data_IF_767941845016
#
_entry.id   IF_767941845016
#
_cell.length_a   1.000
_cell.length_b   1.000
_cell.length_c   1.000
_cell.angle_alpha   90.00
_cell.angle_beta   90.00
_cell.angle_gamma   90.00
#
_symmetry.space_group_name_H-M   'P 1'
#
loop_
_entity.id
_entity.type
_entity.pdbx_description
1 polymer ?
#
# COMPACT_ATOMS: atom_id res chain seq x y z
N UNK A 1 23.54 16.86 12.68
CA UNK A 1 22.84 15.51 12.76
C UNK A 1 21.99 14.35 11.28
N UNK A 2 22.10 15.02 10.50
CA UNK A 2 21.57 14.66 8.98
C UNK A 2 22.37 13.69 8.54
N UNK A 3 23.67 14.18 8.46
CA UNK A 3 24.58 13.70 8.02
C UNK A 3 25.23 12.35 8.99
N UNK A 4 25.18 12.52 10.52
CA UNK A 4 25.99 11.19 11.59
C UNK A 4 24.70 9.86 11.15
N UNK A 5 23.40 9.98 10.72
CA UNK A 5 22.89 8.75 10.35
C UNK A 5 22.88 8.09 9.33
N UNK A 6 23.11 8.86 7.81
CA UNK A 6 23.55 8.31 6.74
C UNK A 6 25.12 7.89 6.93
N UNK A 7 25.88 8.18 7.29
CA UNK A 7 27.40 7.06 8.03
C UNK A 7 26.89 5.77 8.79
N UNK A 8 26.44 6.02 9.65
CA UNK A 8 26.16 4.91 10.58
C UNK A 8 24.99 3.84 9.65
N UNK A 9 24.45 4.51 8.82
CA UNK A 9 23.34 3.48 7.57
C UNK A 9 24.68 2.71 6.92
N UNK A 10 25.38 3.10 6.47
CA UNK A 10 26.15 2.63 5.54
C UNK A 10 27.21 1.66 5.97
N UNK A 11 27.47 2.33 7.33
CA UNK A 11 28.29 1.41 8.43
C UNK A 11 27.72 0.27 8.75
N UNK A 12 26.22 -0.52 8.92
CA UNK A 12 25.82 -1.47 9.17
C UNK A 12 25.24 -2.20 7.68
N UNK A 13 25.45 -1.33 6.39
CA UNK A 13 25.24 -2.30 5.42
C UNK A 13 27.51 -3.09 5.23
N UNK A 14 28.10 -2.32 5.51
CA UNK A 14 29.67 -3.07 5.47
C UNK A 14 29.33 -4.16 6.18
N UNK A 15 28.31 -4.82 7.02
CA UNK A 15 28.90 -6.17 8.62
C UNK A 15 27.87 -7.14 8.07
N UNK A 16 27.07 -6.67 6.66
CA UNK A 16 26.47 -8.13 6.58
C UNK A 16 26.79 -9.58 5.98
N UNK A 17 26.97 -10.48 7.09
CA UNK A 17 27.51 -12.00 6.75
C UNK A 17 27.43 -11.93 4.91
N UNK A 18 27.95 -12.90 4.24
CA UNK A 18 28.08 -13.49 3.18
C UNK A 18 26.93 -13.95 2.21
N UNK A 19 25.70 -13.93 3.09
CA UNK A 19 24.02 -14.70 2.47
C UNK A 19 23.45 -13.26 2.84
N UNK A 20 24.00 -12.26 3.11
CA UNK A 20 22.62 -11.14 3.24
C UNK A 20 22.32 -10.33 2.11
N UNK A 21 21.55 -10.11 1.89
CA UNK A 21 20.97 -8.88 0.93
C UNK A 21 20.44 -7.97 1.22
N UNK A 22 20.73 -7.13 0.78
CA UNK A 22 20.10 -5.22 1.06
C UNK A 22 19.59 -4.84 -0.13
N UNK A 23 18.06 -4.70 -0.14
CA UNK A 23 16.98 -3.94 -1.40
C UNK A 23 17.22 -2.05 -0.62
N UNK A 24 17.87 -1.30 -0.97
CA UNK A 24 16.88 -0.28 -1.28
C UNK A 24 16.18 0.73 -2.21
N UNK A 25 15.03 0.74 -1.67
CA UNK A 25 14.05 0.99 -2.51
C UNK A 25 13.06 2.54 -2.22
N UNK A 26 13.14 3.61 -3.42
CA UNK A 26 12.36 4.69 -2.80
C UNK A 26 11.33 5.05 -4.34
N UNK A 27 10.17 5.11 -3.50
CA UNK A 27 9.12 5.64 -4.57
C UNK A 27 9.05 7.20 -4.53
N UNK A 28 8.24 7.92 -5.87
CA UNK A 28 7.55 9.04 -5.65
C UNK A 28 6.74 8.71 -6.64
N UNK A 29 4.80 9.37 -6.09
CA UNK A 29 3.80 9.48 -6.54
C UNK A 29 3.51 10.70 -6.65
N UNK A 30 2.68 11.08 -8.14
CA UNK A 30 2.17 12.28 -8.11
C UNK A 30 0.74 12.32 -8.50
N UNK A 31 -0.15 13.60 -8.62
CA UNK A 31 -1.31 13.22 -9.38
C UNK A 31 -2.48 14.11 -8.79
N UNK A 32 -3.54 14.32 -9.53
CA UNK A 32 -4.64 14.61 -9.31
C UNK A 32 -4.64 15.67 -7.92
N UNK A 33 -5.09 16.95 -7.58
CA UNK A 33 -5.56 17.66 -6.63
C UNK A 33 -3.90 17.93 -5.41
N UNK A 34 -3.07 17.94 -6.29
CA UNK A 34 -1.78 18.03 -5.77
C UNK A 34 -1.38 17.11 -5.02
N UNK A 35 -1.50 15.57 -5.47
CA UNK A 35 -1.03 14.47 -4.69
C UNK A 35 0.38 14.72 -5.00
N UNK A 36 0.70 14.17 -3.56
CA UNK A 36 1.98 13.70 -3.36
C UNK A 36 2.60 12.73 -2.41
N UNK A 37 3.04 11.56 -3.03
CA UNK A 37 3.30 10.15 -1.98
C UNK A 37 5.10 10.24 -2.35
N UNK A 38 5.39 9.89 -1.30
CA UNK A 38 7.13 9.24 -1.08
C UNK A 38 7.45 7.96 -0.03
N UNK A 39 7.81 7.39 -1.00
CA UNK A 39 7.99 5.88 -0.14
C UNK A 39 9.30 5.67 -0.14
N UNK A 40 10.33 5.40 1.77
CA UNK A 40 11.27 4.80 1.08
C UNK A 40 11.37 3.35 2.17
N UNK A 41 12.04 2.42 1.66
CA UNK A 41 12.19 1.09 2.45
C UNK A 41 13.58 0.54 2.24
N UNK A 42 13.83 -0.56 3.28
CA UNK A 42 15.44 -0.82 3.12
C UNK A 42 14.93 -2.29 3.58
N UNK A 43 14.74 -2.84 2.75
CA UNK A 43 15.10 -4.82 2.61
C UNK A 43 16.07 -5.49 3.13
N UNK A 44 16.51 -5.75 4.36
CA UNK A 44 17.90 -6.09 4.88
C UNK A 44 17.32 -7.64 5.36
N UNK A 45 17.91 -8.84 4.93
CA UNK A 45 18.01 -10.03 5.18
C UNK A 45 18.90 -11.35 4.54
N UNK A 46 18.30 -12.32 4.67
CA UNK A 46 18.66 -13.56 3.38
C UNK A 46 17.49 -14.51 2.93
N UNK A 47 17.78 -15.69 2.45
CA UNK A 47 16.93 -16.16 1.51
C UNK A 47 15.22 -16.33 2.26
N UNK A 48 15.66 -17.01 3.69
CA UNK A 48 14.49 -17.44 4.85
C UNK A 48 13.53 -16.41 5.76
N UNK A 49 14.82 -15.13 6.26
CA UNK A 49 14.26 -14.48 7.17
C UNK A 49 14.70 -12.90 6.34
N UNK A 50 14.12 -11.75 6.65
CA UNK A 50 14.08 -10.81 6.23
C UNK A 50 13.00 -9.74 7.08
N UNK A 51 14.09 -8.44 7.16
CA UNK A 51 13.40 -7.47 7.77
C UNK A 51 12.83 -6.18 6.67
N UNK A 52 12.36 -5.43 7.25
CA UNK A 52 11.71 -4.20 6.09
C UNK A 52 11.18 -3.24 7.12
N UNK A 53 12.02 -2.26 7.26
CA UNK A 53 11.82 -0.74 7.85
C UNK A 53 10.99 0.31 6.55
N UNK A 54 9.77 0.71 6.72
CA UNK A 54 9.37 1.60 5.88
C UNK A 54 8.91 2.97 6.21
N UNK A 55 9.22 3.91 5.38
CA UNK A 55 8.61 5.37 5.55
C UNK A 55 7.84 5.77 4.36
N UNK A 56 6.90 5.92 4.98
CA UNK A 56 5.72 6.99 3.81
C UNK A 56 5.58 8.19 4.31
N UNK A 57 5.47 9.07 3.17
CA UNK A 57 4.58 9.89 3.66
C UNK A 57 3.99 10.98 2.20
N UNK A 58 2.69 11.21 2.59
CA UNK A 58 2.33 11.81 1.49
C UNK A 58 0.98 12.73 2.00
N UNK A 59 0.54 14.09 1.03
CA UNK A 59 -0.21 15.01 1.02
C UNK A 59 -0.97 15.51 -0.26
N UNK A 60 -2.55 15.53 -0.69
CA UNK A 60 -2.88 16.30 -1.27
C UNK A 60 -3.36 17.37 -0.70
N UNK A 61 -4.05 18.59 -1.63
CA UNK A 61 -4.76 19.91 -1.72
C UNK A 61 -5.97 20.18 -0.67
N UNK A 62 -6.42 18.51 -0.96
CA UNK A 62 -7.63 18.11 0.82
C UNK A 62 -7.05 17.45 1.60
N UNK A 63 -6.27 17.19 1.64
CA UNK A 63 -5.59 16.65 2.79
C UNK A 63 -5.45 18.32 4.29
N UNK A 64 -5.29 17.60 5.27
CA UNK A 64 -5.43 18.59 6.16
C UNK A 64 -3.86 19.30 6.69
N UNK A 65 -2.77 18.07 6.00
CA UNK A 65 -1.69 18.16 6.62
C UNK A 65 -0.33 16.66 5.63
N UNK A 66 0.76 16.81 5.76
CA UNK A 66 1.78 15.81 5.67
C UNK A 66 1.32 14.86 6.77
N UNK A 67 1.08 13.39 5.94
CA UNK A 67 1.00 12.46 7.23
C UNK A 67 2.28 11.75 6.58
N UNK A 68 2.56 10.74 7.99
CA UNK A 68 3.81 9.99 7.67
C UNK A 68 3.73 8.83 8.44
N UNK A 69 3.87 7.64 7.80
CA UNK A 69 3.77 6.05 8.62
C UNK A 69 5.06 5.55 8.51
N UNK A 70 5.73 5.46 9.30
CA UNK A 70 6.93 4.74 10.17
C UNK A 70 5.98 3.15 9.99
N UNK A 71 6.92 2.41 9.29
CA UNK A 71 6.56 0.50 9.49
C UNK A 71 7.80 -0.17 9.13
N UNK A 72 7.86 -1.26 10.19
CA UNK A 72 8.23 -2.43 10.35
C UNK A 72 7.51 -4.11 9.84
N UNK A 73 8.00 -4.59 8.93
CA UNK A 73 8.00 -5.80 8.05
C UNK A 73 9.09 -6.91 8.71
N UNK A 74 8.50 -7.88 8.96
CA UNK A 74 9.58 -9.36 9.42
C UNK A 74 8.83 -10.47 8.25
N UNK A 75 9.29 -10.95 7.68
CA UNK A 75 9.29 -12.03 6.38
C UNK A 75 9.58 -13.11 6.85
N UNK A 76 8.86 -14.14 6.72
CA UNK A 76 9.95 -15.44 6.47
C UNK A 76 9.29 -16.49 4.98
N UNK A 77 10.39 -17.02 4.78
CA UNK A 77 10.25 -17.79 2.99
C UNK A 77 10.98 -19.01 3.25
N UNK A 78 9.86 -19.83 3.47
CA UNK A 78 10.59 -21.31 3.12
C UNK A 78 9.88 -21.74 1.91
N UNK A 79 10.48 -22.53 1.19
CA UNK A 79 10.26 -23.45 0.20
C UNK A 79 8.56 -23.32 -0.14
N UNK A 80 7.79 -23.74 0.86
CA UNK A 80 6.55 -24.15 0.22
C UNK A 80 5.84 -23.08 1.04
N UNK A 81 6.07 -22.27 2.43
CA UNK A 81 5.31 -21.50 2.93
C UNK A 81 6.03 -20.34 2.89
N UNK A 82 4.91 -19.23 3.10
CA UNK A 82 5.34 -17.50 3.35
C UNK A 82 5.00 -17.37 4.90
N UNK A 83 5.29 -16.30 5.27
CA UNK A 83 4.61 -15.81 6.59
C UNK A 83 5.21 -14.16 6.60
N UNK A 84 4.00 -13.46 6.81
CA UNK A 84 5.11 -11.87 7.42
C UNK A 84 4.29 -11.31 8.38
N UNK A 85 4.34 -10.51 9.21
CA UNK A 85 4.32 -9.86 10.27
C UNK A 85 4.29 -8.06 10.10
N UNK A 86 3.82 -7.41 9.93
CA UNK A 86 3.96 -5.97 9.69
C UNK A 86 3.32 -4.84 10.60
N UNK A 87 3.80 -3.66 11.45
CA UNK A 87 3.09 -2.78 12.31
C UNK A 87 4.11 -1.94 11.86
N UNK A 88 2.84 -0.67 12.19
CA UNK A 88 3.01 0.38 11.53
C UNK A 88 2.05 1.88 12.83
N UNK A 89 2.72 2.71 12.84
CA UNK A 89 2.02 3.99 13.06
C UNK A 89 2.34 5.42 12.28
N UNK A 90 1.12 5.82 12.27
CA UNK A 90 1.18 7.29 11.81
C UNK A 90 0.98 8.15 13.02
N UNK A 91 2.06 8.97 13.39
CA UNK A 91 1.74 10.18 14.51
C UNK A 91 0.62 11.04 13.72
N UNK A 92 0.69 11.85 15.27
CA UNK A 92 -1.21 12.61 14.82
C UNK A 92 -0.70 14.04 13.89
N UNK A 93 -1.33 14.24 12.62
CA UNK A 93 -1.62 15.14 12.17
C UNK A 93 -2.87 15.33 12.11
N UNK A 94 -3.04 16.62 12.24
CA UNK A 94 -4.16 17.21 11.93
C UNK A 94 -5.46 16.60 12.73
N UNK A 95 -5.66 16.41 13.88
CA UNK A 95 -6.38 15.05 15.30
C UNK A 95 -6.07 13.91 14.64
N UNK A 96 -5.76 13.38 13.83
CA UNK A 96 -5.97 12.04 13.45
C UNK A 96 -4.92 11.29 13.50
N UNK A 97 -4.77 10.16 13.52
CA UNK A 97 -3.72 9.36 14.11
C UNK A 97 -4.20 7.54 13.97
N UNK A 98 -3.00 7.30 13.60
CA UNK A 98 -3.51 5.50 13.03
C UNK A 98 -2.06 4.27 13.46
N UNK A 99 -2.36 3.67 13.94
CA UNK A 99 -1.96 2.32 13.91
C UNK A 99 -2.21 1.08 14.15
N UNK A 100 -1.49 0.24 13.33
CA UNK A 100 -1.63 -1.34 12.49
C UNK A 100 -1.13 -2.39 12.84
N UNK A 101 -1.60 -3.60 12.89
CA UNK A 101 -0.82 -4.54 12.94
C UNK A 101 -1.45 -5.57 11.79
N UNK A 102 -0.61 -6.44 11.30
CA UNK A 102 -0.91 -6.92 10.07
C UNK A 102 -0.08 -8.11 10.07
N UNK A 103 -1.02 -9.85 9.63
CA UNK A 103 0.13 -10.89 9.45
C UNK A 103 -0.69 -11.42 8.21
N UNK A 104 0.17 -11.85 7.05
CA UNK A 104 0.21 -12.88 6.41
C UNK A 104 0.66 -14.18 6.13
N UNK A 105 0.14 -15.23 5.81
CA UNK A 105 0.52 -16.12 5.20
C UNK A 105 0.40 -16.99 4.18
N UNK A 106 1.17 -17.56 3.00
CA UNK A 106 0.78 -17.90 2.09
C UNK A 106 1.50 -19.28 1.81
N UNK A 107 0.51 -20.29 0.92
CA UNK A 107 1.26 -21.55 0.56
C UNK A 107 1.82 -21.75 -1.01
N UNK A 108 2.67 -22.05 -1.50
CA UNK A 108 3.28 -21.95 -3.09
C UNK A 108 3.32 -23.74 -3.26
N UNK A 109 2.32 -24.11 -4.16
CA UNK A 109 1.74 -25.06 -4.73
C UNK A 109 3.78 -25.78 -5.94
N UNK A 110 3.87 -25.27 -6.78
CA UNK A 110 4.72 -25.20 -7.11
C UNK A 110 5.89 -23.84 -7.20
N UNK A 111 7.05 -24.46 -5.75
CA UNK A 111 7.88 -22.90 -5.80
C UNK A 111 8.83 -23.33 -6.31
N UNK A 112 9.32 -21.79 -7.21
CA UNK A 112 10.43 -21.79 -8.24
C UNK A 112 11.53 -22.33 -7.52
N UNK A 113 11.94 -23.14 -8.76
CA UNK A 113 13.77 -23.03 -8.66
C UNK A 113 14.29 -21.98 -8.54
N UNK A 114 15.69 -21.78 -8.47
CA UNK A 114 16.34 -20.45 -8.60
C UNK A 114 16.39 -19.42 -9.47
N UNK A 115 15.65 -19.98 -10.51
CA UNK A 115 16.06 -18.82 -11.87
C UNK A 115 14.90 -18.44 -12.28
N UNK A 116 14.44 -17.41 -12.11
CA UNK A 116 13.47 -15.93 -12.34
C UNK A 116 13.00 -16.30 -14.16
N UNK A 117 13.96 -16.28 -14.96
CA UNK A 117 13.77 -16.34 -16.56
C UNK A 117 13.61 -17.41 -17.29
N UNK A 118 13.32 -18.54 -16.54
CA UNK A 118 13.17 -20.12 -17.09
C UNK A 118 11.15 -20.02 -17.33
N UNK A 119 10.51 -21.00 -18.19
CA UNK A 119 8.89 -21.00 -18.23
C UNK A 119 8.72 -21.73 -17.01
N UNK A 120 8.51 -21.28 -15.86
CA UNK A 120 7.67 -21.72 -14.76
C UNK A 120 6.20 -21.71 -14.90
N UNK A 121 6.04 -23.05 -13.71
CA UNK A 121 4.46 -22.79 -13.23
C UNK A 121 4.59 -22.82 -12.17
N UNK A 122 3.69 -21.78 -11.42
CA UNK A 122 3.76 -21.40 -9.78
C UNK A 122 2.27 -20.69 -9.62
N UNK A 123 1.90 -21.20 -8.81
CA UNK A 123 0.43 -21.26 -7.81
C UNK A 123 0.81 -21.12 -6.52
N UNK A 124 0.42 -19.79 -6.00
CA UNK A 124 0.62 -19.16 -4.60
C UNK A 124 -0.86 -18.87 -4.06
N UNK A 125 -1.32 -19.34 -3.05
CA UNK A 125 -2.39 -18.67 -2.01
C UNK A 125 -2.04 -18.22 -1.06
N UNK A 126 -3.12 -17.11 -0.39
CA UNK A 126 -3.06 -16.86 0.99
C UNK A 126 -3.91 -15.62 1.34
N UNK A 127 -3.51 -15.94 3.05
CA UNK A 127 -4.71 -15.34 3.50
C UNK A 127 -3.83 -14.08 4.16
N UNK A 128 -4.00 -12.67 4.44
CA UNK A 128 -3.64 -11.85 5.65
C UNK A 128 -5.34 -11.27 6.37
N UNK A 129 -4.63 -10.57 7.75
CA UNK A 129 -4.99 -10.42 8.94
C UNK A 129 -4.93 -8.37 9.27
N UNK A 130 -5.34 -7.78 9.01
CA UNK A 130 -4.98 -6.24 9.45
C UNK A 130 -5.71 -6.19 10.77
N UNK A 131 -5.19 -5.42 11.47
CA UNK A 131 -6.23 -4.82 12.93
C UNK A 131 -5.57 -3.18 12.43
N UNK A 132 -6.56 -2.20 12.44
CA UNK A 132 -6.45 -0.83 12.48
C UNK A 132 -7.13 0.02 13.54
N UNK A 133 -6.37 0.92 14.23
CA UNK A 133 -7.31 1.57 15.31
C UNK A 133 -6.20 3.36 14.67
N UNK A 134 -8.00 3.81 14.84
CA UNK A 134 -8.06 5.21 14.27
C UNK A 134 -8.59 5.80 15.33
N UNK A 135 -7.82 6.98 15.55
CA UNK A 135 -8.28 8.05 16.48
C UNK A 135 -8.55 9.31 15.72
N UNK A 136 -9.34 9.83 16.18
CA UNK A 136 -10.04 11.38 15.24
C UNK A 136 -10.28 12.55 16.19
N UNK A 137 -9.99 13.55 16.72
CA UNK A 137 -10.35 15.07 17.76
C UNK A 137 -11.42 15.25 16.63
N UNK A 138 -11.94 15.41 15.34
CA UNK A 138 -12.45 16.22 14.50
C UNK A 138 -13.72 15.73 14.47
N UNK A 139 -14.81 16.07 14.09
CA UNK A 139 -15.99 15.99 13.40
C UNK A 139 -16.49 17.08 12.45
N UNK A 140 -17.31 16.82 11.39
CA UNK A 140 -18.21 17.47 10.68
C UNK A 140 -19.00 17.96 11.06
N UNK A 141 -19.64 19.50 10.98
CA UNK A 141 -20.46 20.12 11.52
C UNK A 141 -21.18 20.39 10.97
N UNK A 142 -21.73 20.09 9.66
CA UNK A 142 -22.78 20.20 8.85
C UNK A 142 -22.55 18.83 8.09
N UNK A 143 -23.95 17.62 7.89
CA UNK A 143 -23.78 17.16 7.33
C UNK A 143 -24.40 17.59 5.82
N UNK A 144 -23.20 17.97 5.31
CA UNK A 144 -23.00 18.19 3.72
C UNK A 144 -22.98 16.95 3.24
N UNK A 145 -24.11 15.57 3.23
CA UNK A 145 -23.82 14.75 2.26
C UNK A 145 -23.64 15.03 0.99
N UNK A 146 -22.49 15.67 0.50
CA UNK A 146 -22.46 16.13 -0.87
C UNK A 146 -21.54 15.12 -1.38
N UNK A 147 -21.84 14.43 -2.66
CA UNK A 147 -21.59 12.84 -3.04
C UNK A 147 -20.39 12.98 -3.75
N UNK A 148 -19.66 13.77 -3.56
CA UNK A 148 -18.15 13.81 -4.35
C UNK A 148 -16.76 13.51 -3.56
N UNK A 149 -16.18 13.03 -3.89
CA UNK A 149 -14.99 12.99 -3.27
C UNK A 149 -14.15 14.20 -3.90
N UNK A 150 -12.93 14.72 -2.78
CA UNK A 150 -12.84 16.23 -3.03
C UNK A 150 -12.81 17.58 -3.01
N UNK A 151 -13.89 17.77 -2.01
CA UNK A 151 -14.11 19.34 -0.76
C UNK A 151 -14.35 18.74 0.01
N UNK A 152 -13.47 18.63 1.00
CA UNK A 152 -13.93 18.73 2.37
C UNK A 152 -13.30 19.82 3.01
N UNK A 153 -14.18 21.43 2.52
CA UNK A 153 -13.67 22.51 2.93
C UNK A 153 -15.37 22.78 4.29
N UNK A 154 -15.91 21.38 5.07
CA UNK A 154 -16.39 21.69 5.73
C UNK A 154 -15.84 22.31 7.14
N UNK A 155 -16.36 22.91 7.90
CA UNK A 155 -16.02 23.56 9.01
C UNK A 155 -16.03 22.22 9.95
N UNK A 156 -15.13 21.90 10.57
CA UNK A 156 -14.89 20.97 11.41
C UNK A 156 -15.23 21.13 12.96
N UNK A 157 -15.56 20.47 14.03
CA UNK A 157 -15.48 20.68 15.53
C UNK A 157 -14.73 20.15 16.30
N UNK A 158 -14.36 20.48 16.89
CA UNK A 158 -13.24 19.75 18.51
C UNK A 158 -14.32 18.17 18.84
N UNK A 159 -14.14 17.21 18.61
CA UNK A 159 -14.68 16.07 19.85
C UNK A 159 -14.92 16.28 21.06
N UNK A 160 -15.59 16.25 22.14
CA UNK A 160 -15.47 15.98 23.21
C UNK A 160 -14.57 15.29 23.67
N UNK A 161 -14.61 13.91 22.91
CA UNK A 161 -13.73 13.19 22.83
C UNK A 161 -13.44 12.12 21.72
N UNK A 162 -12.11 12.10 21.69
CA UNK A 162 -11.65 11.75 20.25
C UNK A 162 -12.63 9.97 19.67
N UNK A 163 -12.79 9.65 18.62
CA UNK A 163 -13.49 9.33 17.90
C UNK A 163 -12.27 7.98 17.81
N UNK A 164 -12.81 6.63 18.43
CA UNK A 164 -11.91 5.74 18.57
C UNK A 164 -12.39 4.88 17.27
N UNK A 165 -11.94 4.31 16.24
CA UNK A 165 -12.52 3.37 15.15
C UNK A 165 -11.38 2.21 15.07
N UNK A 166 -11.99 0.77 15.25
CA UNK A 166 -11.16 -0.39 15.24
C UNK A 166 -11.37 -1.02 13.59
N UNK A 167 -10.78 -1.03 13.11
CA UNK A 167 -10.99 -1.72 11.62
C UNK A 167 -10.42 -2.79 11.37
N UNK A 168 -10.72 -4.13 11.20
CA UNK A 168 -10.66 -5.27 10.98
C UNK A 168 -10.66 -5.58 9.15
N UNK A 169 -9.59 -5.94 8.73
CA UNK A 169 -9.26 -6.31 7.39
C UNK A 169 -9.07 -7.16 7.19
N UNK A 170 -9.66 -8.86 6.24
CA UNK A 170 -9.64 -9.89 5.61
C UNK A 170 -9.17 -9.73 4.40
N UNK A 171 -8.01 -10.43 3.98
CA UNK A 171 -7.59 -10.55 2.62
C UNK A 171 -7.56 -11.72 2.32
N UNK A 172 -7.98 -12.02 1.24
CA UNK A 172 -7.28 -13.51 0.43
C UNK A 172 -6.54 -12.94 -1.13
N UNK A 173 -5.67 -13.56 -1.41
CA UNK A 173 -5.20 -13.39 -2.70
C UNK A 173 -4.27 -14.34 -3.06
N UNK A 174 -3.94 -14.46 -4.11
CA UNK A 174 -4.08 -15.80 -5.39
C UNK A 174 -2.28 -15.27 -5.95
N UNK A 175 -2.01 -16.01 -6.30
CA UNK A 175 -1.17 -15.58 -7.95
C UNK A 175 -0.45 -17.01 -8.59
N UNK A 176 -0.69 -16.55 -10.08
CA UNK A 176 -0.43 -17.44 -10.52
C UNK A 176 0.75 -17.42 -11.66
N UNK A 177 2.21 -17.67 -12.13
CA UNK A 177 2.73 -17.75 -12.79
C UNK A 177 2.65 -18.82 -13.85
N UNK A 178 3.14 -18.64 -15.64
CA UNK A 178 2.43 -19.85 -16.59
C UNK A 178 3.63 -18.78 -17.52
N UNK A 179 4.79 -19.34 -17.90
CA UNK A 179 6.07 -19.09 -18.65
C UNK A 179 5.76 -17.52 -18.04
N UNK A 180 6.05 -16.55 -19.79
CA UNK A 180 6.41 -15.43 -19.27
C UNK A 180 4.94 -14.22 -18.85
N UNK A 181 4.30 -14.81 -18.40
CA UNK A 181 2.94 -14.36 -17.53
C UNK A 181 2.69 -14.66 -15.94
N UNK A 182 2.90 -13.56 -15.62
CA UNK A 182 2.35 -13.28 -13.98
C UNK A 182 0.92 -12.68 -13.93
N UNK A 183 0.12 -13.61 -13.07
CA UNK A 183 -1.44 -13.07 -12.99
C UNK A 183 -1.14 -12.90 -11.17
N UNK A 184 -1.76 -11.88 -10.32
CA UNK A 184 -2.31 -11.99 -9.19
C UNK A 184 -3.43 -11.26 -8.88
N UNK A 185 -3.98 -11.57 -8.14
CA UNK A 185 -5.22 -10.45 -7.43
C UNK A 185 -5.40 -11.21 -5.61
N UNK A 186 -6.14 -10.54 -5.33
CA UNK A 186 -6.68 -10.06 -3.69
C UNK A 186 -7.88 -9.68 -3.89
N UNK A 187 -8.54 -10.40 -2.81
CA UNK A 187 -10.14 -9.35 -2.06
C UNK A 187 -9.81 -9.26 -0.96
N UNK A 188 -10.07 -8.17 -0.39
CA UNK A 188 -10.23 -7.53 1.04
C UNK A 188 -11.75 -7.21 1.81
N UNK A 189 -12.08 -8.05 2.41
CA UNK A 189 -13.55 -7.37 3.50
C UNK A 189 -12.74 -6.53 4.62
N UNK A 190 -13.87 -5.59 4.99
CA UNK A 190 -13.13 -4.87 5.58
C UNK A 190 -14.49 -4.92 7.15
N UNK A 191 -14.36 -4.77 8.36
CA UNK A 191 -15.41 -4.54 9.33
C UNK A 191 -14.97 -3.81 10.28
N UNK A 192 -16.08 -3.30 11.02
CA UNK A 192 -15.48 -1.97 11.67
C UNK A 192 -16.51 -2.57 13.74
N UNK A 193 -15.61 -1.64 14.14
CA UNK A 193 -16.31 -1.94 15.81
C UNK A 193 -17.20 -1.76 16.07
N UNK A 194 -17.69 -0.23 14.88
CA UNK A 194 -19.08 0.30 15.76
C UNK A 194 -19.53 0.99 14.07
N UNK A 195 -21.10 0.99 14.45
CA UNK A 195 -21.58 1.80 12.89
C UNK A 195 -20.92 3.03 13.02
N UNK A 196 -20.73 3.92 11.72
CA UNK A 196 -20.18 4.95 10.78
C UNK A 196 -21.37 5.64 11.16
N UNK A 197 -21.33 6.63 11.01
CA UNK A 197 -21.92 7.39 11.21
C UNK A 197 -22.33 8.61 9.61
N UNK A 198 -22.68 9.79 9.22
CA UNK A 198 -22.77 10.67 8.43
C UNK A 198 -21.59 11.42 8.60
N UNK A 199 -21.68 12.07 10.18
CA UNK A 199 -21.16 12.84 10.96
C UNK A 199 -19.50 12.57 10.85
N UNK A 200 -19.60 11.40 10.88
CA UNK A 200 -18.16 10.73 10.83
C UNK A 200 -16.72 11.27 9.88
N UNK A 201 -15.87 11.57 10.23
CA UNK A 201 -14.82 11.97 9.37
C UNK A 201 -14.15 10.30 8.82
N UNK A 202 -14.11 10.38 7.43
CA UNK A 202 -13.39 9.14 7.04
C UNK A 202 -11.99 9.14 7.24
N UNK A 203 -11.62 7.80 7.24
CA UNK A 203 -10.04 7.35 7.33
C UNK A 203 -9.28 8.37 6.30
N UNK A 204 -8.69 9.12 6.76
CA UNK A 204 -7.77 10.21 6.22
C UNK A 204 -6.67 9.59 5.17
N UNK A 205 -6.39 8.17 6.02
CA UNK A 205 -5.14 7.63 5.61
C UNK A 205 -5.57 5.97 4.92
N UNK A 206 -6.15 6.17 3.74
CA UNK A 206 -6.50 4.30 3.37
C UNK A 206 -5.46 4.04 2.39
N UNK A 207 -4.91 3.28 2.59
CA UNK A 207 -3.73 2.44 1.98
C UNK A 207 -5.11 0.98 1.18
N UNK A 208 -5.27 0.96 -0.28
CA UNK A 208 -5.53 -0.44 -0.74
C UNK A 208 -4.72 -0.66 -1.70
N UNK A 209 -4.93 -2.25 -1.77
CA UNK A 209 -4.17 -3.27 -2.87
C UNK A 209 -4.54 -2.80 -4.10
N UNK A 210 -3.57 -2.80 -4.99
CA UNK A 210 -3.76 -2.50 -6.35
C UNK A 210 -3.66 -0.33 -6.32
N UNK A 211 -3.65 0.06 -5.57
CA UNK A 211 -3.91 1.64 -5.79
C UNK A 211 -2.69 2.52 -5.71
N UNK A 212 -2.04 3.58 -6.62
CA UNK A 212 -1.21 4.11 -6.62
C UNK A 212 -1.13 5.54 -5.83
N UNK A 213 -2.28 5.32 -5.16
CA UNK A 213 -2.31 6.90 -4.07
C UNK A 213 -3.06 6.41 -2.96
N UNK A 214 -3.09 7.10 -2.13
CA UNK A 214 -3.80 6.76 -0.80
C UNK A 214 -5.35 8.01 -1.06
N UNK A 215 -6.53 7.06 -0.58
CA UNK A 215 -7.90 7.31 -0.51
C UNK A 215 -8.56 7.55 0.85
N UNK A 216 -9.61 7.93 0.72
CA UNK A 216 -9.93 8.12 1.87
C UNK A 216 -11.82 8.05 2.16
N UNK A 217 -11.56 7.64 3.62
CA UNK A 217 -13.11 6.77 3.70
C UNK A 217 -13.37 6.22 4.62
N UNK A 218 -14.24 4.83 4.41
CA UNK A 218 -14.58 3.64 4.81
C UNK A 218 -14.87 2.49 4.02
N UNK A 219 -13.59 2.00 4.07
CA UNK A 219 -13.62 0.64 3.22
C UNK A 219 -14.98 -0.30 3.40
N UNK A 220 -15.76 -0.96 2.81
CA UNK A 220 -16.31 -1.74 2.76
C UNK A 220 -15.73 -3.64 2.19
N UNK A 221 -15.37 -3.11 0.96
CA UNK A 221 -14.58 -4.16 -0.17
C UNK A 221 -13.51 -3.37 -1.18
N UNK A 222 -12.87 -4.52 -1.14
CA UNK A 222 -11.97 -4.33 -2.17
C UNK A 222 -11.45 -5.46 -3.22
N UNK A 223 -11.19 -5.53 -4.30
CA UNK A 223 -10.71 -6.29 -5.26
C UNK A 223 -9.55 -5.66 -6.25
N UNK A 224 -8.23 -6.54 -6.07
CA UNK A 224 -7.38 -6.23 -7.36
C UNK A 224 -7.33 -7.56 -8.33
N UNK A 225 -6.96 -6.81 -9.70
CA UNK A 225 -6.57 -8.35 -10.51
C UNK A 225 -4.90 -7.74 -11.06
N UNK A 226 -4.29 -8.29 -11.47
CA UNK A 226 -2.82 -7.39 -11.71
C UNK A 226 -2.34 -8.86 -13.02
N UNK A 227 -1.80 -8.37 -13.72
CA UNK A 227 -1.22 -9.19 -15.00
C UNK A 227 0.36 -8.40 -14.98
N UNK A 228 0.98 -8.99 -15.45
CA UNK A 228 2.78 -8.73 -15.67
C UNK A 228 3.49 -9.77 -16.80
N UNK A 229 3.66 -9.17 -17.49
CA UNK A 229 4.53 -9.97 -18.31
C UNK A 229 6.10 -9.93 -18.25
N UNK A 230 6.99 -10.80 -18.50
CA UNK A 230 8.46 -11.15 -18.50
C UNK A 230 8.81 -11.33 -19.58
N UNK A 231 9.45 -10.11 -20.06
CA UNK A 231 10.04 -9.89 -21.44
C UNK A 231 11.22 -9.17 -21.41
N UNK A 232 12.52 -10.40 -21.02
CA UNK A 232 13.60 -10.29 -20.59
C UNK A 232 13.99 -9.14 -19.34
N UNK A 233 15.07 -8.43 -19.35
CA UNK A 233 14.92 -6.67 -18.74
C UNK A 233 13.23 -5.98 -18.28
N UNK A 234 12.44 -5.86 -19.44
CA UNK A 234 11.45 -5.29 -19.15
C UNK A 234 10.31 -6.11 -18.76
N UNK A 235 9.44 -5.69 -17.77
CA UNK A 235 8.14 -6.08 -16.77
C UNK A 235 7.34 -5.31 -17.17
N UNK A 236 6.07 -4.71 -18.06
CA UNK A 236 5.21 -4.07 -18.36
C UNK A 236 3.68 -4.88 -17.63
N UNK A 237 3.14 -4.29 -16.86
CA UNK A 237 2.47 -4.70 -16.05
C UNK A 237 0.89 -3.88 -16.52
N UNK A 238 -0.47 -4.39 -15.86
CA UNK A 238 -1.63 -3.54 -15.72
C UNK A 238 -1.95 -4.37 -14.81
N UNK A 239 -3.05 -3.34 -14.30
CA UNK A 239 -4.14 -3.89 -12.77
C UNK A 239 -5.14 -2.97 -12.88
N UNK A 240 -6.27 -3.70 -12.13
CA UNK A 240 -7.52 -3.50 -11.98
C UNK A 240 -7.83 -3.11 -10.50
N UNK A 241 -8.42 -2.85 -9.85
CA UNK A 241 -8.95 -2.40 -8.87
C UNK A 241 -10.67 -1.77 -8.98
N UNK A 242 -11.38 -2.72 -8.06
CA UNK A 242 -13.03 -2.31 -7.18
C UNK A 242 -12.73 -1.96 -6.19
N UNK A 243 -12.89 -0.72 -5.93
CA UNK A 243 -13.41 -0.58 -4.40
C UNK A 243 -14.78 -0.05 -3.95
N UNK A 244 -15.51 -0.04 -2.83
CA UNK A 244 -16.63 -0.25 -2.16
C UNK A 244 -16.10 0.46 -1.27
N UNK A 245 -16.96 1.92 -0.90
CA UNK A 245 -16.96 2.78 0.29
C UNK A 245 -18.30 2.36 0.79
N UNK A 246 -18.03 2.15 2.36
CA UNK A 246 -19.76 1.99 3.44
C UNK A 246 -20.56 2.81 2.69
N UNK A 247 -20.33 4.16 2.60
CA UNK A 247 -20.83 5.90 2.24
C UNK A 247 -21.40 5.71 1.25
N UNK A 248 -21.16 4.87 -0.35
CA UNK A 248 -21.24 5.21 -1.22
C UNK A 248 -22.23 4.08 -2.01
N UNK A 249 -23.18 4.39 -3.36
CA UNK A 249 -23.62 3.55 -3.91
C UNK A 249 -23.06 3.39 -4.55
N UNK A 250 -22.20 4.11 -5.55
CA UNK A 250 -21.36 3.05 -6.59
C UNK A 250 -19.96 2.60 -6.35
N UNK A 251 -19.32 1.90 -7.13
CA UNK A 251 -18.11 1.27 -7.27
C UNK A 251 -17.19 2.71 -7.97
N UNK A 252 -15.90 2.66 -6.79
CA UNK A 252 -14.69 3.09 -7.53
C UNK A 252 -14.50 1.93 -8.15
N UNK A 253 -13.58 2.73 -9.57
CA UNK A 253 -12.44 1.80 -10.26
C UNK A 253 -11.49 2.50 -10.39
N UNK A 254 -9.68 1.83 -10.93
CA UNK A 254 -9.04 2.18 -10.64
C UNK A 254 -8.56 1.81 -12.13
N UNK A 255 -7.50 1.66 -13.22
CA UNK A 255 -7.03 1.13 -14.13
C UNK A 255 -5.59 1.44 -13.97
N UNK A 256 -4.37 0.98 -13.63
CA UNK A 256 -3.24 0.81 -13.49
C UNK A 256 -2.06 0.33 -14.50
N UNK A 257 -1.73 1.07 -15.16
CA UNK A 257 -0.33 0.44 -16.36
C UNK A 257 1.06 0.68 -15.97
N UNK A 258 1.93 0.23 -16.09
CA UNK A 258 3.17 0.47 -15.32
C UNK A 258 4.45 -0.43 -16.41
N UNK A 259 5.29 -0.05 -16.26
CA UNK A 259 6.66 -1.23 -16.69
C UNK A 259 7.84 -0.94 -15.17
N UNK A 260 8.52 -2.61 -15.03
CA UNK A 260 9.24 -2.24 -14.54
C UNK A 260 11.18 -2.54 -15.85
N UNK A 261 11.95 -2.23 -15.15
CA UNK A 261 13.45 -2.52 -15.58
C UNK A 261 14.48 -3.18 -14.67
N UNK A 262 14.12 -4.17 -14.25
CA UNK A 262 15.23 -5.00 -13.53
C UNK A 262 16.76 -4.99 -14.86
N UNK A 263 17.74 -4.13 -14.06
CA UNK A 263 19.37 -4.01 -14.86
C UNK A 263 19.77 -4.34 -14.17
N UNK A 264 20.80 -5.78 -13.52
CA UNK A 264 21.65 -5.98 -12.64
C UNK A 264 21.20 -5.74 -11.24
N UNK A 265 21.56 -4.73 -10.78
CA UNK A 265 21.70 -4.60 -9.30
C UNK A 265 20.34 -3.18 -8.76
N UNK A 266 19.82 -2.84 -10.17
CA UNK A 266 19.14 -1.80 -10.20
C UNK A 266 17.86 -2.20 -11.27
N UNK A 267 16.63 -1.75 -10.56
CA UNK A 267 15.36 -1.04 -10.77
C UNK A 267 14.54 -0.32 -10.96
N UNK A 268 14.37 0.07 -11.91
CA UNK A 268 13.30 1.36 -12.29
C UNK A 268 11.98 0.96 -12.58
N UNK A 269 11.21 1.48 -11.85
CA UNK A 269 9.58 1.42 -12.55
C UNK A 269 9.11 2.88 -12.32
N UNK A 270 8.40 2.87 -14.19
CA UNK A 270 7.33 3.75 -13.81
C UNK A 270 5.93 3.13 -13.61
N UNK A 271 4.47 3.79 -13.37
CA UNK A 271 3.30 3.63 -13.48
C UNK A 271 3.10 4.81 -13.64
N UNK A 272 1.51 4.35 -14.66
CA UNK A 272 0.25 5.40 -14.45
C UNK A 272 -1.14 4.89 -14.07
N UNK A 273 -1.89 5.23 -13.15
CA UNK A 273 -2.75 5.01 -13.08
C UNK A 273 -3.95 6.08 -13.45
N UNK A 274 -5.73 5.53 -13.85
CA UNK A 274 -6.30 6.56 -13.93
C UNK A 274 -7.57 6.02 -13.31
N UNK A 275 -8.08 6.84 -11.64
CA UNK A 275 -8.79 6.44 -11.20
C UNK A 275 -10.14 7.29 -11.17
N UNK A 276 -11.36 6.21 -10.83
CA UNK A 276 -12.96 6.44 -11.21
C UNK A 276 -13.59 6.58 -9.96
N UNK A 277 -13.58 7.85 -8.84
CA UNK A 277 -14.25 7.83 -7.75
C UNK A 277 -15.78 7.66 -7.58
N UNK A 278 -16.05 7.58 -9.52
CA UNK A 278 -18.23 7.29 -8.96
C UNK A 278 -19.02 8.56 -8.75
N UNK A 279 -19.82 8.26 -8.33
CA UNK A 279 -21.33 9.22 -8.22
C UNK A 279 -21.12 10.75 -8.18
N UNK A 280 -20.21 10.63 -10.03
CA UNK A 280 -20.19 11.49 -10.73
C UNK A 280 -19.05 12.88 -10.45
N UNK A 281 -18.25 12.41 -10.38
CA UNK A 281 -16.79 12.98 -9.66
C UNK A 281 -15.93 12.51 -10.62
N UNK A 282 -15.01 13.99 -11.01
CA UNK A 282 -14.50 13.78 -12.08
C UNK A 282 -13.42 12.78 -12.42
N UNK A 283 -12.77 11.88 -13.06
CA UNK A 283 -11.92 11.03 -13.41
C UNK A 283 -10.41 11.74 -13.17
N UNK A 284 -9.58 11.11 -12.19
CA UNK A 284 -8.47 11.22 -11.61
C UNK A 284 -7.15 10.92 -11.87
N UNK A 285 -6.06 11.35 -12.37
CA UNK A 285 -4.72 10.95 -12.85
C UNK A 285 -3.70 10.90 -11.76
N UNK A 286 -2.77 9.63 -11.56
CA UNK A 286 -1.85 9.61 -10.35
C UNK A 286 -0.32 8.96 -11.24
N UNK A 287 0.65 9.22 -11.31
CA UNK A 287 1.58 8.76 -11.66
C UNK A 287 2.99 8.04 -10.57
N UNK A 288 3.65 7.58 -10.90
CA UNK A 288 4.59 6.90 -10.03
C UNK A 288 5.62 6.45 -10.70
N UNK A 289 7.00 6.99 -9.85
CA UNK A 289 8.34 6.41 -10.45
C UNK A 289 8.88 5.99 -9.43
N UNK A 290 9.70 5.01 -9.29
CA UNK A 290 10.67 4.36 -8.77
C UNK A 290 11.92 3.90 -8.99
N UNK A 291 13.57 3.35 -7.80
CA UNK A 291 13.95 2.97 -7.88
C UNK A 291 14.13 1.83 -7.07
N UNK A 292 14.85 0.90 -6.89
CA UNK A 292 15.89 -0.19 -5.97
C UNK A 292 16.82 -0.60 -6.18
N UNK A 293 17.95 -0.32 -5.62
CA UNK A 293 19.25 -0.99 -5.73
C UNK A 293 19.07 -2.15 -4.85
N UNK A 294 20.01 -3.01 -5.62
CA UNK A 294 19.78 -4.65 -4.52
C UNK A 294 21.22 -4.61 -4.27
N UNK A 295 21.71 -5.03 -3.18
CA UNK A 295 23.27 -5.53 -3.16
C UNK A 295 23.22 -6.74 -2.33
#
# INVERSE_FOLDING_TARGET
MKNLLLSAFFALAACAPAYAFTDLNANQRFGSGGYTQSDVSVLWGSDTFSIKPKYSSWKSDTSSGTFKTYSLRMDYTGKTFKAGAEGGIQPKTDGYDKKYAEGDFSFSFYPNGDNEDSLYLRFDIGLAAMITFHADEYQFTTASSGSGHGQHSGNVTTRPKPFELQQRDYTVFWGAGIGALELSGDYTKTNYNQTILPTDRGSQDLTISGLNHVTQGFLDNSWNAKAKFMLGAFRPYVSYTSIRMLDLADRELSYSGGMEIKWKIVKLRGEYELYKPGNGSDDSSYYGFGATFMF
#
